data_IF_334099258919
#
_entry.id   IF_334099258919
#
_cell.length_a   1.000
_cell.length_b   1.000
_cell.length_c   1.000
_cell.angle_alpha   90.00
_cell.angle_beta   90.00
_cell.angle_gamma   90.00
#
_symmetry.space_group_name_H-M   'P 1'
#
loop_
_entity.id
_entity.type
_entity.pdbx_description
1 polymer ?
#
# COMPACT_ATOMS: atom_id res chain seq x y z
N UNK A 1 10.74 1.10 -7.57
CA UNK A 1 9.71 0.27 -7.98
C UNK A 1 8.46 -0.32 -7.09
N UNK A 2 8.38 -1.09 -6.59
CA UNK A 2 6.80 -1.56 -5.89
C UNK A 2 7.83 -2.93 -5.35
N UNK A 3 7.71 -2.83 -4.01
CA UNK A 3 8.16 -4.02 -3.68
C UNK A 3 7.73 -4.67 -2.33
N UNK A 4 7.79 -5.67 -2.02
CA UNK A 4 7.29 -6.29 -0.74
C UNK A 4 7.77 -6.41 0.58
N UNK A 5 7.80 -5.34 1.40
CA UNK A 5 8.50 -4.75 2.72
C UNK A 5 8.17 -5.96 3.57
N UNK A 6 6.58 -6.42 3.96
CA UNK A 6 6.55 -7.70 4.67
C UNK A 6 5.29 -8.71 3.99
N UNK A 7 5.57 -10.13 3.94
CA UNK A 7 4.55 -10.87 3.73
C UNK A 7 4.17 -11.72 4.85
N UNK A 8 2.77 -12.33 4.88
CA UNK A 8 2.47 -12.38 6.31
C UNK A 8 1.49 -13.45 5.79
N UNK A 9 1.15 -14.62 6.31
CA UNK A 9 -0.58 -15.42 6.27
C UNK A 9 -1.69 -14.34 7.15
N UNK A 10 -2.72 -14.86 6.80
CA UNK A 10 -3.84 -14.02 7.68
C UNK A 10 -4.01 -14.84 8.96
N UNK A 11 -3.98 -13.86 9.47
CA UNK A 11 -4.59 -14.16 10.90
C UNK A 11 -6.05 -15.28 11.51
N UNK A 12 -6.20 -15.16 10.58
CA UNK A 12 -7.70 -15.71 10.89
C UNK A 12 -7.90 -17.42 10.54
N UNK A 13 -6.40 -17.63 9.90
CA UNK A 13 -6.32 -18.99 9.94
C UNK A 13 -6.69 -19.59 8.36
N UNK A 14 -6.95 -18.66 8.11
CA UNK A 14 -7.11 -18.81 5.98
C UNK A 14 -5.60 -19.16 5.47
N UNK A 15 -5.87 -19.96 4.43
CA UNK A 15 -4.26 -19.92 3.66
C UNK A 15 -4.22 -18.69 2.51
N UNK A 16 -4.60 -17.43 2.91
CA UNK A 16 -4.63 -16.24 2.39
C UNK A 16 -3.09 -15.17 2.70
N UNK A 17 -2.75 -14.33 1.79
CA UNK A 17 -1.47 -13.61 2.19
C UNK A 17 -2.19 -12.07 2.74
N UNK A 18 -1.44 -11.76 3.37
CA UNK A 18 -1.53 -9.91 4.35
C UNK A 18 0.00 -9.54 3.83
N UNK A 19 0.07 -8.77 2.87
CA UNK A 19 0.54 -8.04 1.91
C UNK A 19 1.36 -6.28 2.97
N UNK A 20 2.40 -6.12 3.11
CA UNK A 20 2.82 -4.54 3.18
C UNK A 20 3.83 -4.38 2.16
N UNK A 21 3.44 -3.67 1.17
CA UNK A 21 4.09 -2.71 -0.13
C UNK A 21 5.07 -1.30 0.44
N UNK A 22 6.48 -1.52 -0.23
CA UNK A 22 7.19 -0.86 0.00
C UNK A 22 7.17 0.05 -1.45
N UNK A 23 6.97 1.68 -1.72
CA UNK A 23 6.93 1.99 -2.79
C UNK A 23 8.21 3.30 -3.40
N UNK A 24 8.87 2.10 -4.14
CA UNK A 24 10.83 3.74 -3.86
C UNK A 24 10.93 4.22 -5.47
N UNK A 25 11.63 4.79 -5.87
CA UNK A 25 11.82 5.46 -6.91
C UNK A 25 10.75 5.78 -8.23
N UNK A 26 11.07 5.56 -9.64
CA UNK A 26 9.20 6.45 -10.17
C UNK A 26 8.40 6.33 -9.77
N UNK A 27 7.95 4.65 -9.30
CA UNK A 27 6.74 4.16 -8.76
C UNK A 27 6.18 5.56 -7.77
N UNK A 28 7.39 5.92 -6.79
CA UNK A 28 6.83 7.02 -5.66
C UNK A 28 6.32 8.80 -6.58
N UNK A 29 6.67 9.26 -7.83
CA UNK A 29 6.54 10.24 -8.69
C UNK A 29 5.40 9.60 -9.17
N UNK A 30 5.01 8.84 -9.53
CA UNK A 30 3.65 8.51 -10.40
C UNK A 30 2.72 7.96 -10.03
N UNK A 31 3.07 6.77 -9.38
CA UNK A 31 1.97 6.32 -8.40
C UNK A 31 1.46 6.37 -6.91
N UNK A 32 2.25 6.96 -6.20
CA UNK A 32 1.85 7.37 -5.01
C UNK A 32 0.83 8.37 -5.01
N UNK A 33 0.05 8.66 -6.05
CA UNK A 33 -0.92 9.66 -6.17
C UNK A 33 -2.05 8.83 -5.60
N UNK A 34 -3.14 9.30 -4.44
CA UNK A 34 -4.02 8.42 -3.92
C UNK A 34 -5.13 7.47 -4.66
N UNK A 35 -5.24 7.45 -5.80
CA UNK A 35 -6.17 6.69 -6.84
C UNK A 35 -5.40 5.63 -7.21
N UNK A 36 -3.79 6.02 -7.18
CA UNK A 36 -2.67 4.76 -7.69
C UNK A 36 -2.89 3.90 -6.62
N UNK A 37 -2.88 4.55 -5.43
CA UNK A 37 -2.55 3.44 -4.62
C UNK A 37 -4.02 2.40 -4.31
N UNK A 38 -4.83 3.38 -3.72
CA UNK A 38 -6.36 2.53 -4.20
C UNK A 38 -6.21 1.40 -5.31
N UNK A 39 -6.14 2.07 -5.94
CA UNK A 39 -6.08 1.31 -7.31
C UNK A 39 -4.80 -0.30 -7.35
N UNK A 40 -3.82 0.21 -7.28
CA UNK A 40 -2.68 -1.02 -6.21
C UNK A 40 -3.15 -1.90 -5.48
N UNK A 41 -4.18 -1.33 -4.49
CA UNK A 41 -4.69 -2.13 -3.03
C UNK A 41 -5.54 -3.03 -3.81
N UNK A 42 -6.86 -2.56 -4.63
CA UNK A 42 -8.34 -3.26 -5.16
C UNK A 42 -7.54 -4.04 -6.53
N UNK A 43 -6.63 -4.32 -7.32
CA UNK A 43 -6.28 -5.23 -8.34
C UNK A 43 -5.39 -6.20 -7.29
N UNK A 44 -4.68 -5.54 -6.32
CA UNK A 44 -4.30 -7.50 -5.09
C UNK A 44 -4.97 -7.50 -4.79
N UNK A 45 -6.25 -7.30 -3.71
CA UNK A 45 -7.04 -7.73 -2.82
C UNK A 45 -8.29 -8.56 -3.89
N UNK A 46 -8.43 -8.08 -5.00
CA UNK A 46 -9.21 -9.25 -6.26
C UNK A 46 -8.81 -10.51 -5.75
N UNK A 47 -7.85 -10.68 -6.01
CA UNK A 47 -7.43 -12.31 -6.02
C UNK A 47 -7.61 -12.94 -4.78
N UNK A 48 -8.11 -13.87 -4.95
CA UNK A 48 -8.58 -14.70 -3.75
C UNK A 48 -7.62 -15.76 -2.85
N UNK A 49 -6.19 -15.35 -2.91
CA UNK A 49 -4.87 -15.61 -2.33
C UNK A 49 -4.64 -14.44 -1.25
N UNK A 50 -5.17 -12.99 -1.50
CA UNK A 50 -4.26 -11.87 -1.09
C UNK A 50 -6.03 -11.42 -0.24
N UNK A 51 -5.74 -11.17 1.41
CA UNK A 51 -6.89 -10.74 1.91
C UNK A 51 -6.75 -9.40 2.21
N UNK A 52 -5.68 -8.77 2.24
CA UNK A 52 -5.00 -7.91 2.65
C UNK A 52 -3.79 -6.82 2.58
N UNK A 53 -4.00 -6.11 1.57
CA UNK A 53 -2.66 -5.07 1.18
C UNK A 53 -2.52 -3.91 2.02
N UNK A 54 -1.55 -3.21 2.65
CA UNK A 54 -1.20 -2.52 3.48
C UNK A 54 0.42 -1.49 2.45
N UNK A 55 0.25 0.06 3.24
CA UNK A 55 1.88 0.53 2.50
C UNK A 55 2.39 0.62 3.74
N UNK A 56 3.85 0.67 3.70
CA UNK A 56 5.12 1.20 4.60
C UNK A 56 5.13 2.79 4.79
N UNK A 57 4.44 2.79 6.61
CA UNK A 57 4.33 4.28 6.17
C UNK A 57 5.90 5.01 5.92
N UNK A 58 6.97 4.61 6.08
CA UNK A 58 7.92 5.08 4.78
C UNK A 58 7.78 5.69 3.68
N UNK A 59 6.51 5.60 3.20
CA UNK A 59 6.01 6.47 2.10
C UNK A 59 5.76 7.52 2.71
N UNK A 60 5.52 7.65 3.61
CA UNK A 60 4.66 9.02 4.09
C UNK A 60 6.13 10.04 4.76
N UNK A 61 6.51 9.17 4.73
CA UNK A 61 8.41 10.47 4.83
C UNK A 61 8.71 10.72 3.66
N UNK A 62 8.33 10.62 2.21
CA UNK A 62 9.14 11.40 1.05
C UNK A 62 7.70 12.10 0.89
N UNK A 63 6.65 12.64 1.45
CA UNK A 63 6.06 13.65 1.04
C UNK A 63 6.13 14.71 2.46
N UNK A 64 6.45 16.12 1.91
CA UNK A 64 6.00 17.52 2.94
C UNK A 64 5.09 16.96 3.32
N UNK A 65 4.16 18.24 4.08
CA UNK A 65 3.67 18.12 5.19
C UNK A 65 1.77 18.02 4.54
N UNK A 66 1.73 18.83 3.84
CA UNK A 66 0.74 18.94 3.07
C UNK A 66 -0.08 17.50 1.68
N UNK A 67 1.32 17.13 1.34
CA UNK A 67 1.09 16.33 0.31
C UNK A 67 0.62 14.32 0.87
N UNK A 68 1.65 14.71 2.61
CA UNK A 68 1.46 13.84 4.00
C UNK A 68 -0.51 13.60 3.83
N UNK A 69 -0.70 14.75 4.63
CA UNK A 69 -1.68 15.21 4.54
C UNK A 69 -2.88 14.72 3.43
N UNK A 70 -2.77 15.02 2.37
CA UNK A 70 -3.50 14.93 1.18
C UNK A 70 -3.92 13.11 0.90
N UNK A 71 -2.48 12.55 1.06
CA UNK A 71 -2.49 10.96 0.65
C UNK A 71 -3.63 10.24 1.95
N UNK A 72 -2.83 10.67 3.38
CA UNK A 72 -3.93 10.55 4.27
C UNK A 72 -5.08 10.29 4.46
N UNK A 73 -5.71 11.61 3.82
CA UNK A 73 -7.56 11.66 3.79
C UNK A 73 -7.97 10.94 2.61
N UNK A 74 -7.06 10.53 1.59
CA UNK A 74 -7.83 10.57 -0.03
C UNK A 74 -7.25 8.97 -0.39
N UNK A 75 -6.32 8.88 -0.06
CA UNK A 75 -5.41 7.39 -0.79
C UNK A 75 -6.31 6.63 -0.01
N UNK A 76 -7.09 6.18 0.70
CA UNK A 76 -8.25 5.05 1.47
C UNK A 76 -7.29 3.75 1.46
N UNK A 77 -6.16 3.58 1.97
CA UNK A 77 -5.55 2.74 2.23
C UNK A 77 -5.00 2.87 3.32
N UNK A 78 -4.18 1.63 3.94
CA UNK A 78 -3.55 1.73 5.06
C UNK A 78 -2.06 1.40 5.45
N UNK A 79 -1.67 2.52 6.67
CA UNK A 79 -0.17 2.65 6.21
C UNK A 79 0.18 1.92 7.69
N UNK A 80 1.25 1.52 7.97
CA UNK A 80 1.87 0.83 8.98
C UNK A 80 3.27 0.26 9.34
#
# INVERSE_FOLDING_TARGET
GIAISSLNWAEDGSETLDLVLDLTGACLSCGAAPGTLEGVKNDLEGDSEIVRVQFDKALLDTFDELGREFILVHGKVQFV
#
